data_IF_647782940641
#
_entry.id   IF_647782940641
#
_cell.length_a   1.000
_cell.length_b   1.000
_cell.length_c   1.000
_cell.angle_alpha   90.00
_cell.angle_beta   90.00
_cell.angle_gamma   90.00
#
_symmetry.space_group_name_H-M   'P 1'
#
loop_
_entity.id
_entity.type
_entity.pdbx_description
1 polymer ?
#
# COMPACT_ATOMS: atom_id res chain seq x y z
N UNK A 1 17.82 1.26 -10.56
CA UNK A 1 16.85 0.09 -11.36
C UNK A 1 17.73 0.24 -12.71
N UNK A 2 16.98 -0.92 -13.22
CA UNK A 2 17.20 -1.32 -14.72
C UNK A 2 16.89 0.11 -15.76
N UNK A 3 16.73 0.29 -16.80
CA UNK A 3 16.36 1.21 -17.49
C UNK A 3 15.27 0.44 -18.24
N UNK A 4 14.21 1.05 -18.57
CA UNK A 4 13.02 0.22 -19.06
C UNK A 4 13.29 -0.11 -20.71
N UNK A 5 13.49 -1.52 -21.64
CA UNK A 5 13.51 -2.06 -22.75
C UNK A 5 12.04 -2.62 -23.22
N UNK A 6 12.09 -3.40 -24.75
CA UNK A 6 11.31 -3.66 -25.38
C UNK A 6 11.04 -5.04 -24.63
N UNK A 7 11.63 -5.88 -23.52
CA UNK A 7 11.61 -6.90 -22.82
C UNK A 7 11.11 -6.66 -21.75
N UNK A 8 11.44 -5.60 -21.00
CA UNK A 8 11.28 -4.96 -19.29
C UNK A 8 10.61 -3.49 -19.13
N UNK A 9 9.52 -3.44 -19.74
CA UNK A 9 8.74 -2.32 -20.13
C UNK A 9 8.86 -1.36 -18.88
N UNK A 10 8.62 -2.18 -17.90
CA UNK A 10 8.74 -1.10 -16.40
C UNK A 10 9.34 -1.95 -15.23
N UNK A 11 10.91 -0.95 -14.40
CA UNK A 11 11.19 -1.30 -13.99
C UNK A 11 10.98 -0.44 -12.46
N UNK A 12 11.58 -1.13 -11.51
CA UNK A 12 10.95 -0.66 -10.12
C UNK A 12 11.95 -1.09 -8.96
N UNK A 13 12.60 -0.14 -8.28
CA UNK A 13 13.20 0.16 -7.42
C UNK A 13 13.05 -0.98 -6.22
N UNK A 14 14.26 -1.59 -5.50
CA UNK A 14 14.04 -2.81 -4.59
C UNK A 14 12.72 -2.40 -3.74
N UNK A 15 13.35 -1.34 -2.93
CA UNK A 15 12.29 -0.71 -2.06
C UNK A 15 10.82 -0.71 -1.88
N UNK A 16 10.52 -0.22 -3.61
CA UNK A 16 8.98 -0.10 -3.36
C UNK A 16 8.27 -1.71 -3.74
N UNK A 17 9.43 -2.31 -4.10
CA UNK A 17 9.06 -4.26 -4.44
C UNK A 17 8.78 -4.53 -3.15
N UNK A 18 9.39 -3.86 -1.97
CA UNK A 18 9.76 -4.48 -0.47
C UNK A 18 8.43 -3.93 0.33
N UNK A 19 8.22 -2.64 0.06
CA UNK A 19 7.25 -2.00 0.37
C UNK A 19 5.51 -2.69 -0.04
N UNK A 20 5.52 -2.95 -1.10
CA UNK A 20 4.55 -3.65 -1.69
C UNK A 20 4.54 -5.20 -1.37
N UNK A 21 5.47 -5.67 -1.05
CA UNK A 21 5.57 -7.14 -0.34
C UNK A 21 4.69 -7.04 0.99
N UNK A 22 5.26 -6.07 1.93
CA UNK A 22 4.80 -5.65 2.94
C UNK A 22 2.85 -5.53 3.47
N UNK A 23 2.60 -5.08 2.39
CA UNK A 23 1.07 -4.54 2.46
C UNK A 23 0.90 -6.10 1.65
N UNK A 24 1.24 -6.64 0.54
CA UNK A 24 0.39 -8.06 0.05
C UNK A 24 0.28 -8.90 1.39
N UNK A 25 1.53 -8.99 1.80
CA UNK A 25 1.58 -10.28 3.34
C UNK A 25 0.79 -9.78 4.11
N UNK A 26 -0.15 -8.65 3.97
CA UNK A 26 -0.93 -7.66 5.44
C UNK A 26 -1.77 -9.12 5.76
N UNK A 27 -2.30 -9.72 7.13
CA UNK A 27 -3.26 -10.24 7.31
C UNK A 27 -4.52 -10.07 7.28
N UNK A 28 -5.59 -10.58 6.61
CA UNK A 28 -6.76 -9.94 6.37
C UNK A 28 -7.40 -11.90 6.55
N UNK A 29 -8.74 -10.99 6.19
CA UNK A 29 -10.18 -12.32 6.23
C UNK A 29 -10.69 -11.87 4.60
N UNK A 30 -10.34 -13.05 4.06
CA UNK A 30 -10.88 -12.90 2.84
C UNK A 30 -12.34 -13.68 2.40
N UNK A 31 -13.25 -13.68 1.49
CA UNK A 31 -14.06 -13.98 1.91
C UNK A 31 -14.26 -15.23 0.54
N UNK A 32 -14.57 -16.43 0.65
CA UNK A 32 -14.20 -17.52 -0.10
C UNK A 32 -15.54 -17.93 -0.83
N UNK A 33 -15.25 -18.77 -2.24
CA UNK A 33 -16.46 -18.90 -2.94
C UNK A 33 -17.85 -19.27 -2.49
N UNK A 34 -17.54 -20.34 -0.78
CA UNK A 34 -18.79 -20.89 -0.41
C UNK A 34 -19.22 -19.73 0.66
N UNK A 35 -19.33 -18.31 1.21
CA UNK A 35 -19.18 -17.62 1.76
C UNK A 35 -18.73 -17.28 2.82
N UNK A 36 -17.63 -18.21 3.21
CA UNK A 36 -17.08 -18.36 4.76
C UNK A 36 -15.53 -17.19 4.68
N UNK A 37 -14.95 -16.82 5.62
CA UNK A 37 -14.10 -16.15 5.36
C UNK A 37 -12.68 -16.76 5.81
N UNK A 38 -11.50 -16.70 4.96
CA UNK A 38 -10.70 -17.51 5.62
C UNK A 38 -9.15 -16.73 5.75
N UNK A 39 -8.68 -16.50 7.03
CA UNK A 39 -7.27 -15.79 7.15
C UNK A 39 -6.50 -16.13 5.85
N UNK A 40 -5.99 -15.02 5.35
CA UNK A 40 -4.38 -14.36 4.31
C UNK A 40 -3.47 -14.21 5.10
N UNK A 41 -2.19 -14.75 4.72
CA UNK A 41 -1.16 -14.73 5.40
C UNK A 41 -1.27 -15.52 6.55
N UNK A 42 0.01 -15.18 7.45
CA UNK A 42 0.25 -15.41 8.43
C UNK A 42 1.05 -14.75 9.95
N UNK A 43 0.83 -14.47 10.85
CA UNK A 43 1.60 -13.36 11.95
C UNK A 43 3.14 -13.25 11.36
N UNK A 44 3.82 -14.30 11.65
CA UNK A 44 5.30 -14.61 10.77
C UNK A 44 5.33 -13.87 9.51
N UNK A 45 5.18 -14.74 8.33
CA UNK A 45 5.05 -13.95 7.23
C UNK A 45 4.89 -12.42 6.99
N UNK A 46 4.19 -11.93 7.76
CA UNK A 46 3.22 -10.43 7.69
C UNK A 46 4.91 -9.68 8.06
N UNK A 47 4.92 -10.33 9.38
CA UNK A 47 6.66 -9.75 10.23
C UNK A 47 7.54 -9.75 9.69
N UNK A 48 7.80 -10.79 8.73
CA UNK A 48 8.76 -10.79 8.26
C UNK A 48 8.95 -10.11 7.27
N UNK A 49 8.11 -9.72 6.24
CA UNK A 49 7.79 -9.04 5.23
C UNK A 49 7.94 -7.86 5.26
N UNK A 50 7.45 -7.09 6.47
CA UNK A 50 7.68 -6.00 7.43
C UNK A 50 8.89 -5.68 7.99
N UNK A 51 9.41 -6.46 8.34
CA UNK A 51 11.14 -6.22 8.87
C UNK A 51 12.45 -5.69 7.76
N UNK A 52 11.72 -6.45 7.00
CA UNK A 52 12.71 -6.26 5.30
C UNK A 52 12.16 -5.06 5.20
N UNK A 53 11.10 -4.55 4.78
CA UNK A 53 10.80 -3.30 4.33
C UNK A 53 11.78 -2.51 5.49
N UNK A 54 11.67 -2.27 6.48
CA UNK A 54 11.77 -1.70 7.44
C UNK A 54 13.31 -1.55 7.55
N UNK A 55 14.06 -2.24 7.36
CA UNK A 55 15.50 -2.41 6.95
C UNK A 55 16.27 -1.65 6.17
N UNK A 56 15.47 -2.07 5.40
CA UNK A 56 16.24 -1.05 3.95
C UNK A 56 16.08 0.46 4.16
N UNK A 57 14.65 0.54 4.96
CA UNK A 57 14.96 1.91 5.38
C UNK A 57 15.96 2.80 6.07
N UNK A 58 16.21 1.43 7.39
CA UNK A 58 16.74 1.55 8.30
C UNK A 58 18.19 2.06 7.79
N UNK A 59 18.70 0.94 6.62
CA UNK A 59 19.49 1.14 6.25
C UNK A 59 20.28 2.04 5.07
N UNK A 60 19.58 3.19 4.82
CA UNK A 60 19.38 4.24 4.53
C UNK A 60 18.82 4.18 2.62
N UNK A 61 18.37 2.92 2.37
CA UNK A 61 17.49 2.93 1.29
C UNK A 61 16.88 4.29 0.64
N UNK A 62 16.92 4.45 -0.91
CA UNK A 62 16.49 5.82 -1.27
C UNK A 62 15.13 5.76 -1.37
N UNK A 63 13.97 6.44 -0.35
CA UNK A 63 12.75 6.61 -0.43
C UNK A 63 12.24 7.43 -1.11
N UNK A 64 13.14 8.59 -2.08
CA UNK A 64 12.90 9.33 -3.19
C UNK A 64 12.62 8.70 -4.77
N UNK A 65 13.10 7.42 -5.04
CA UNK A 65 13.41 6.65 -5.88
C UNK A 65 11.88 6.24 -6.39
N UNK A 66 11.90 6.86 -7.64
CA UNK A 66 10.75 6.14 -8.56
C UNK A 66 11.02 5.33 -9.71
N UNK A 67 9.89 5.04 -9.70
CA UNK A 67 9.78 3.42 -10.98
C UNK A 67 9.74 4.06 -12.20
N UNK A 68 9.81 3.52 -13.04
CA UNK A 68 10.24 3.74 -14.51
C UNK A 68 8.83 4.70 -14.98
N UNK A 69 7.90 4.39 -14.52
CA UNK A 69 7.05 5.09 -14.88
C UNK A 69 6.74 6.48 -14.42
N UNK A 70 7.65 7.01 -13.53
CA UNK A 70 7.28 7.85 -12.25
C UNK A 70 6.64 7.76 -11.17
N UNK A 71 6.05 6.57 -10.64
CA UNK A 71 5.46 6.11 -9.52
C UNK A 71 6.18 5.86 -8.32
N UNK A 72 6.42 6.69 -7.16
CA UNK A 72 6.48 6.86 -6.32
C UNK A 72 6.08 5.63 -5.33
N UNK A 73 6.89 5.71 -4.05
CA UNK A 73 6.96 4.09 -2.96
C UNK A 73 5.38 4.47 -2.09
N UNK A 74 5.12 5.39 -2.30
CA UNK A 74 3.56 5.95 -1.58
C UNK A 74 2.41 5.55 -2.97
N UNK A 75 2.86 5.45 -3.95
CA UNK A 75 1.47 5.23 -4.75
C UNK A 75 1.64 3.17 -4.88
N UNK A 76 2.64 3.15 -4.99
CA UNK A 76 3.28 1.53 -5.33
C UNK A 76 2.22 0.91 -3.91
N UNK A 77 2.35 1.73 -2.27
CA UNK A 77 1.87 1.13 -1.49
C UNK A 77 0.14 1.44 -1.36
N UNK A 78 0.11 2.73 -1.97
CA UNK A 78 -1.49 2.46 -1.81
C UNK A 78 -2.04 1.98 -2.71
N UNK A 79 -1.08 0.98 -3.89
CA UNK A 79 -2.27 0.35 -5.17
C UNK A 79 -2.11 -1.12 -4.40
N UNK A 80 -1.22 -1.52 -3.32
CA UNK A 80 -1.02 -2.52 -2.68
C UNK A 80 -2.58 -2.45 -1.32
N UNK A 81 -2.49 -1.37 -0.86
CA UNK A 81 -3.41 -0.92 0.02
C UNK A 81 -4.70 -1.24 -0.12
N UNK A 82 -4.87 -0.87 -1.54
CA UNK A 82 -6.33 -0.90 -2.19
C UNK A 82 -6.44 -2.17 -2.88
N UNK A 83 -5.81 -3.14 -3.10
CA UNK A 83 -5.94 -5.09 -2.81
C UNK A 83 -6.40 -5.41 -1.55
N UNK A 84 -5.65 -5.35 -0.61
CA UNK A 84 -6.01 -5.88 0.53
C UNK A 84 -7.21 -5.19 1.42
N UNK A 85 -7.64 -4.21 0.67
CA UNK A 85 -8.89 -3.82 1.47
C UNK A 85 -9.96 -4.52 0.56
N UNK A 86 -11.30 -4.08 1.09
CA UNK A 86 -12.55 -4.33 0.51
C UNK A 86 -13.06 -3.45 -1.08
N UNK A 87 -12.99 -4.14 -1.80
CA UNK A 87 -13.56 -3.44 -2.95
C UNK A 87 -14.28 -2.06 -3.50
N UNK A 88 -13.73 -1.27 -3.40
CA UNK A 88 -14.82 0.09 -3.17
C UNK A 88 -15.22 0.15 -4.65
N UNK A 89 -16.58 0.61 -5.14
CA UNK A 89 -16.90 0.98 -6.21
C UNK A 89 -17.16 2.60 -6.31
N UNK A 90 -16.36 3.62 -7.13
CA UNK A 90 -16.44 4.90 -6.78
C UNK A 90 -18.15 5.47 -7.92
N UNK A 91 -18.79 4.61 -8.75
CA UNK A 91 -20.29 5.15 -8.95
C UNK A 91 -21.31 5.07 -8.14
N UNK A 92 -20.97 3.66 -7.53
CA UNK A 92 -22.17 3.50 -6.39
C UNK A 92 -21.95 4.17 -5.15
N UNK A 93 -21.15 4.22 -4.63
CA UNK A 93 -19.96 4.35 -3.63
C UNK A 93 -20.37 3.12 -2.60
N UNK A 94 -20.42 1.92 -3.63
CA UNK A 94 -20.58 0.82 -2.60
C UNK A 94 -19.40 0.40 -2.07
N UNK A 95 -19.44 -0.65 -1.13
CA UNK A 95 -17.86 -1.23 -0.38
C UNK A 95 -18.28 -2.80 -0.54
N UNK A 96 -17.75 -3.74 -0.82
CA UNK A 96 -18.10 -5.08 -1.58
C UNK A 96 -17.53 -5.50 0.25
N UNK A 97 -17.99 -6.74 0.31
CA UNK A 97 -17.84 -7.79 1.72
C UNK A 97 -16.90 -8.82 1.40
N UNK A 98 -16.09 -8.67 0.12
CA UNK A 98 -14.82 -9.58 -0.15
C UNK A 98 -13.77 -10.01 1.03
N UNK A 99 -13.59 -8.89 1.35
CA UNK A 99 -12.54 -8.55 2.73
C UNK A 99 -13.22 -8.19 4.17
N UNK A 100 -13.13 -8.43 5.25
CA UNK A 100 -13.38 -7.97 6.19
C UNK A 100 -11.94 -7.05 6.59
N UNK A 101 -12.07 -5.99 7.52
CA UNK A 101 -11.04 -4.93 7.78
C UNK A 101 -11.30 -5.68 9.42
N UNK A 102 -10.58 -6.76 10.30
CA UNK A 102 -9.80 -6.63 11.34
C UNK A 102 -9.03 -6.15 11.96
N UNK A 103 -8.42 -6.10 13.30
CA UNK A 103 -8.13 -5.62 14.26
C UNK A 103 -6.36 -5.91 13.24
N UNK A 104 -6.21 -6.88 12.79
CA UNK A 104 -4.48 -7.42 12.73
C UNK A 104 -4.38 -6.88 11.25
N UNK A 105 -5.49 -7.04 10.64
CA UNK A 105 -5.17 -5.52 8.85
C UNK A 105 -4.73 -4.54 9.42
N UNK A 106 -5.73 -4.03 10.08
CA UNK A 106 -5.26 -2.15 10.72
C UNK A 106 -4.19 -2.27 11.26
N UNK A 107 -3.45 -2.95 11.99
CA UNK A 107 -2.17 -3.46 12.91
C UNK A 107 -1.30 -3.39 11.58
N UNK A 108 -1.64 -4.00 10.73
CA UNK A 108 -0.28 -4.66 10.08
C UNK A 108 -0.24 -3.49 8.95
N UNK A 109 -1.21 -2.73 8.35
CA UNK A 109 -1.44 -1.64 7.45
C UNK A 109 -0.25 -0.40 8.57
N UNK A 110 -0.97 0.09 9.76
CA UNK A 110 -0.91 0.88 10.41
C UNK A 110 0.65 1.40 10.70
N UNK A 111 1.68 -0.04 10.77
CA UNK A 111 2.71 0.10 11.03
C UNK A 111 3.68 0.35 9.75
N UNK A 112 2.96 -0.10 8.80
CA UNK A 112 3.43 0.72 7.30
C UNK A 112 3.44 1.96 7.35
N UNK A 113 2.34 2.58 7.35
CA UNK A 113 1.58 3.84 7.30
C UNK A 113 3.06 4.62 8.40
N UNK A 114 3.68 4.06 9.64
CA UNK A 114 3.87 4.63 10.35
C UNK A 114 5.27 4.88 10.16
N UNK A 115 5.64 3.73 9.54
CA UNK A 115 7.45 3.50 8.88
C UNK A 115 7.05 4.64 7.86
N UNK A 116 6.27 5.39 6.71
CA UNK A 116 6.53 5.93 5.62
C UNK A 116 6.27 7.66 6.06
N UNK A 117 5.55 7.82 7.48
CA UNK A 117 5.57 9.08 8.80
C UNK A 117 6.70 9.33 9.10
N UNK A 118 7.54 8.38 9.63
CA UNK A 118 9.07 8.66 10.32
C UNK A 118 9.87 8.64 8.99
N UNK A 119 9.55 8.95 8.05
CA UNK A 119 10.77 9.20 6.87
C UNK A 119 10.20 10.19 5.95
N UNK A 120 9.23 10.81 6.54
CA UNK A 120 9.14 11.75 5.78
C UNK A 120 8.02 11.94 4.50
N UNK A 121 7.15 10.69 4.32
CA UNK A 121 6.52 9.95 3.55
C UNK A 121 5.23 11.28 3.70
N UNK A 122 4.69 12.33 2.75
CA UNK A 122 3.50 12.88 2.81
C UNK A 122 1.95 12.73 1.65
N UNK A 123 1.29 13.02 2.27
CA UNK A 123 0.02 12.69 1.14
C UNK A 123 0.09 13.64 -0.18
N UNK A 124 0.79 14.74 -0.41
CA UNK A 124 0.30 15.22 -1.24
C UNK A 124 1.40 15.17 -2.54
N UNK A 125 1.07 14.39 -3.13
CA UNK A 125 1.31 13.72 -4.39
C UNK A 125 -0.06 13.61 -5.49
N UNK A 126 0.45 13.82 -6.90
CA UNK A 126 -0.59 13.59 -7.99
C UNK A 126 -0.38 12.29 -8.45
N UNK A 127 -1.26 11.67 -8.40
CA UNK A 127 -1.26 10.13 -9.30
C UNK A 127 -0.44 10.05 -10.31
N UNK A 128 -0.14 9.60 -10.84
CA UNK A 128 0.87 8.94 -11.91
C UNK A 128 0.18 9.08 -13.19
N UNK A 129 -0.93 8.09 -13.31
CA UNK A 129 -2.00 7.47 -14.29
C UNK A 129 -3.04 8.20 -14.34
N UNK A 130 -3.38 8.48 -13.22
CA UNK A 130 -5.29 9.57 -13.16
C UNK A 130 -4.68 11.17 -13.11
N UNK A 131 -3.62 11.18 -12.77
CA UNK A 131 -2.96 12.72 -12.91
C UNK A 131 -3.73 13.34 -12.03
N UNK A 132 -4.33 13.16 -11.15
CA UNK A 132 -5.02 14.21 -10.35
C UNK A 132 -4.46 13.88 -8.84
N UNK A 133 -4.80 14.55 -7.75
CA UNK A 133 -4.29 14.13 -6.40
C UNK A 133 -4.50 13.25 -5.46
N UNK A 134 -3.38 12.51 -5.42
CA UNK A 134 -4.46 11.04 -4.72
C UNK A 134 -5.46 10.91 -3.37
N UNK A 135 -5.87 12.26 -2.65
CA UNK A 135 -6.62 12.18 -1.70
C UNK A 135 -7.66 12.58 -2.52
N UNK A 136 -8.26 13.04 -3.61
CA UNK A 136 -9.20 13.14 -4.66
C UNK A 136 -9.47 11.73 -5.24
N UNK A 137 -8.53 10.80 -5.72
CA UNK A 137 -8.34 9.44 -6.53
C UNK A 137 -8.97 8.42 -4.98
N UNK A 138 -8.67 8.43 -3.63
CA UNK A 138 -8.75 7.65 -2.88
C UNK A 138 -10.12 8.20 -2.10
N UNK A 139 -10.48 9.16 -2.30
CA UNK A 139 -12.03 9.83 -1.85
C UNK A 139 -12.96 8.80 -1.57
N UNK A 140 -13.87 8.43 0.01
CA UNK A 140 -14.46 8.06 0.14
C UNK A 140 -14.46 6.41 0.15
N UNK A 141 -12.88 5.63 -0.24
CA UNK A 141 -12.85 4.64 -0.49
C UNK A 141 -11.67 3.91 0.83
N UNK A 142 -11.89 3.10 1.59
CA UNK A 142 -11.16 2.34 2.19
C UNK A 142 -10.22 2.51 2.25
N UNK A 143 -9.09 2.59 1.26
CA UNK A 143 -7.71 3.09 1.47
C UNK A 143 -7.45 4.80 1.82
N UNK A 144 -8.72 4.92 2.29
CA UNK A 144 -8.50 6.82 2.80
C UNK A 144 -8.25 6.90 3.89
N UNK A 145 -8.74 5.90 4.76
CA UNK A 145 -8.21 5.82 6.01
C UNK A 145 -7.14 5.90 6.48
N UNK A 146 -6.06 5.09 5.34
CA UNK A 146 -4.66 4.79 5.63
C UNK A 146 -4.18 6.32 5.20
N UNK A 147 -4.29 6.89 3.96
CA UNK A 147 -3.95 7.96 3.07
C UNK A 147 -3.68 9.13 4.42
N UNK A 148 -4.78 9.24 5.00
CA UNK A 148 -5.06 10.00 6.13
C UNK A 148 -4.31 10.33 6.97
N UNK A 149 -3.75 9.02 7.54
CA UNK A 149 -2.58 8.76 8.60
C UNK A 149 -1.29 9.90 8.34
N UNK A 150 -1.15 9.91 6.95
CA UNK A 150 -0.05 10.62 6.68
C UNK A 150 -0.29 12.40 6.79
N UNK A 151 -1.44 12.58 6.96
CA UNK A 151 -1.58 14.30 6.82
C UNK A 151 -2.08 14.60 9.08
N UNK A 152 -2.52 13.77 9.16
CA UNK A 152 -2.77 14.07 10.75
C UNK A 152 -1.16 13.74 11.25
N UNK A 153 -0.70 13.24 10.77
CA UNK A 153 1.07 13.72 11.78
C UNK A 153 1.45 14.54 11.53
N UNK A 154 1.17 15.78 10.91
CA UNK A 154 1.82 16.71 10.21
C UNK A 154 1.41 17.94 10.80
N UNK A 155 0.24 17.64 11.65
CA UNK A 155 -0.22 18.97 12.63
C UNK A 155 -0.21 19.13 13.86
#
# INVERSE_FOLDING_TARGET
>A
IEEPTELNPFCQPVLQTAGGRAVFDCRRMIKRWNGQYEMYSSKEKADRSFKVFEKMLELGADISQKDSHGGTLLQTILIETKEVLPSYYWKTKETSDNVLITDELRHDLNRIYDLLIRYGVTADEIAVYQKIPLKELYQDSPTMEFLNRLDQSRS
#
